data_IF_933694677037
#
_entry.id   IF_933694677037
#
_cell.length_a   1.000
_cell.length_b   1.000
_cell.length_c   1.000
_cell.angle_alpha   90.00
_cell.angle_beta   90.00
_cell.angle_gamma   90.00
#
_symmetry.space_group_name_H-M   'P 1'
#
loop_
_entity.id
_entity.type
_entity.pdbx_description
1 polymer ?
#
# COMPACT_ATOMS: atom_id res chain seq x y z
N UNK A 1 13.08 -7.70 10.01
CA UNK A 1 11.63 -8.10 9.83
C UNK A 1 11.33 -6.98 8.54
N UNK A 2 10.28 -7.57 8.04
CA UNK A 2 9.92 -6.16 6.59
C UNK A 2 9.01 -6.36 6.53
N UNK A 3 7.92 -5.32 5.29
CA UNK A 3 6.82 -5.99 4.94
C UNK A 3 7.09 -4.99 3.63
N UNK A 4 7.05 -5.88 2.68
CA UNK A 4 7.53 -4.99 0.87
C UNK A 4 5.94 -4.22 0.75
N UNK A 5 6.27 -3.01 0.17
CA UNK A 5 5.74 -2.37 -0.33
C UNK A 5 5.20 -2.00 -2.18
N UNK A 6 4.34 -2.52 -2.82
CA UNK A 6 4.12 -2.22 -4.21
C UNK A 6 3.37 -1.16 -4.79
N UNK A 7 3.55 -0.29 -5.67
CA UNK A 7 2.74 0.56 -6.14
C UNK A 7 2.75 0.46 -7.91
N UNK A 8 1.59 0.33 -8.31
CA UNK A 8 1.74 0.57 -10.00
C UNK A 8 0.74 1.42 -10.07
N UNK A 9 1.05 1.93 -11.97
CA UNK A 9 0.31 2.79 -12.71
C UNK A 9 0.46 4.25 -11.97
N UNK A 10 -0.62 5.22 -12.20
CA UNK A 10 -0.42 5.88 -11.28
C UNK A 10 0.00 6.24 -9.64
N UNK A 11 -0.22 5.61 -9.21
CA UNK A 11 -0.38 5.32 -7.56
C UNK A 11 1.52 5.37 -7.70
N UNK A 12 2.13 4.73 -8.77
CA UNK A 12 3.49 4.53 -8.67
C UNK A 12 4.22 6.20 -8.99
N UNK A 13 3.55 6.93 -9.82
CA UNK A 13 4.11 8.04 -9.79
C UNK A 13 3.45 9.09 -8.88
N UNK A 14 2.52 8.84 -8.41
CA UNK A 14 1.74 9.79 -7.37
C UNK A 14 2.70 9.39 -5.87
N UNK A 15 3.27 8.46 -5.68
CA UNK A 15 3.82 8.64 -4.61
C UNK A 15 5.34 8.46 -4.88
N UNK A 16 5.91 8.25 -5.80
CA UNK A 16 7.52 8.38 -6.62
C UNK A 16 8.03 7.36 -6.17
N UNK A 17 7.24 5.86 -6.27
CA UNK A 17 7.88 4.88 -5.87
C UNK A 17 7.30 3.62 -6.60
N UNK A 18 7.59 2.57 -6.58
CA UNK A 18 7.34 1.56 -7.66
C UNK A 18 7.23 0.12 -6.61
N UNK A 19 8.84 -0.10 -5.76
CA UNK A 19 8.72 -1.02 -4.82
C UNK A 19 9.29 -0.59 -3.31
N UNK A 20 9.29 -0.78 -2.11
CA UNK A 20 10.13 -0.20 -1.03
C UNK A 20 10.23 -1.43 -0.14
N UNK A 21 10.84 -2.06 0.84
CA UNK A 21 10.36 -2.40 2.40
C UNK A 21 10.53 -1.85 3.27
N UNK A 22 9.60 -2.03 4.41
CA UNK A 22 9.63 -0.58 5.43
C UNK A 22 9.96 -1.98 6.30
N UNK A 23 10.15 -1.03 7.64
CA UNK A 23 10.31 -1.61 8.94
C UNK A 23 8.93 -2.12 9.78
N UNK A 24 8.81 -3.12 10.08
CA UNK A 24 7.44 -3.83 10.78
C UNK A 24 6.95 -3.23 11.71
N UNK A 25 7.65 -2.40 12.82
CA UNK A 25 7.45 -1.25 13.81
C UNK A 25 6.42 -0.64 13.54
N UNK A 26 5.23 -0.56 14.37
CA UNK A 26 4.18 0.21 14.46
C UNK A 26 3.35 -0.15 12.84
N UNK A 27 3.36 -1.22 12.51
CA UNK A 27 2.48 -1.11 11.19
C UNK A 27 1.51 -2.36 11.51
N UNK A 28 0.35 -1.98 11.59
CA UNK A 28 -0.57 -2.71 12.03
C UNK A 28 -1.66 -2.91 10.92
N UNK A 29 -1.72 -2.08 10.12
CA UNK A 29 -3.10 -2.12 9.02
C UNK A 29 -2.41 -1.59 7.65
N UNK A 30 -3.24 -1.54 7.11
CA UNK A 30 -2.67 -1.04 5.67
C UNK A 30 -2.91 0.55 5.10
N UNK A 31 -3.37 1.28 6.33
CA UNK A 31 -3.72 2.93 6.34
C UNK A 31 -1.74 3.00 7.17
N UNK A 32 -1.77 2.07 8.22
CA UNK A 32 -0.60 2.53 8.64
C UNK A 32 0.91 2.61 7.75
N UNK A 33 1.09 1.44 6.66
CA UNK A 33 1.39 1.01 5.35
C UNK A 33 1.21 2.35 4.51
N UNK A 34 0.55 2.80 4.22
CA UNK A 34 0.20 3.83 3.54
C UNK A 34 0.47 5.08 4.00
N UNK A 35 0.43 5.40 5.47
CA UNK A 35 0.90 6.40 5.99
C UNK A 35 2.84 6.72 6.39
N UNK A 36 3.25 5.40 6.05
CA UNK A 36 4.45 4.85 5.86
C UNK A 36 5.18 5.44 4.82
N UNK A 37 4.76 5.26 3.34
CA UNK A 37 5.25 5.32 2.55
C UNK A 37 4.74 6.64 1.88
N UNK A 38 3.76 6.95 2.18
CA UNK A 38 3.01 8.35 1.45
C UNK A 38 3.50 10.13 2.61
N UNK A 39 3.67 9.56 3.75
CA UNK A 39 3.57 10.24 4.81
C UNK A 39 2.42 11.31 4.96
N UNK A 40 2.16 12.66 4.77
CA UNK A 40 1.25 13.87 4.75
C UNK A 40 0.67 13.44 3.86
N UNK A 41 0.58 13.15 2.19
CA UNK A 41 0.18 12.55 1.38
C UNK A 41 -1.63 11.78 1.71
N UNK A 42 -2.37 12.42 1.42
CA UNK A 42 -4.13 11.08 1.80
C UNK A 42 -4.28 10.45 0.48
N UNK A 43 -4.71 9.33 1.21
CA UNK A 43 -4.83 7.84 0.26
C UNK A 43 -5.66 8.22 -0.78
N UNK A 44 -5.86 8.28 -2.65
CA UNK A 44 -6.62 8.89 -3.70
C UNK A 44 -8.27 7.98 -2.92
N UNK A 45 -9.41 8.66 -2.81
CA UNK A 45 -10.34 7.81 -3.24
C UNK A 45 -10.46 6.66 -4.34
N UNK A 46 -10.63 5.81 -3.95
CA UNK A 46 -10.93 4.63 -4.76
C UNK A 46 -9.43 3.98 -5.03
N UNK A 47 -8.62 4.11 -4.36
CA UNK A 47 -7.44 3.58 -4.43
C UNK A 47 -7.60 1.60 -4.13
N UNK A 48 -7.46 0.95 -4.93
CA UNK A 48 -7.33 0.18 -4.48
C UNK A 48 -5.96 -0.88 -3.82
N UNK A 49 -6.08 -1.47 -2.95
CA UNK A 49 -5.00 -2.55 -1.97
C UNK A 49 -4.69 -3.98 -2.00
N UNK A 50 -3.97 -4.30 -2.10
CA UNK A 50 -3.98 -5.92 -2.04
C UNK A 50 -2.87 -6.24 -0.48
N UNK A 51 -2.88 -7.14 -0.01
CA UNK A 51 -2.13 -8.29 0.61
C UNK A 51 -2.17 -9.34 0.63
N UNK A 52 -1.03 -9.61 0.13
CA UNK A 52 -0.34 -11.03 -0.59
C UNK A 52 -1.37 -11.74 -1.81
N UNK A 53 -1.66 -10.45 -2.80
CA UNK A 53 -2.39 -10.65 -3.63
C UNK A 53 -4.05 -10.33 -3.67
N UNK A 54 -4.37 -10.53 -2.06
CA UNK A 54 -6.02 -10.54 -2.16
C UNK A 54 -6.26 -9.01 -1.55
N UNK A 55 -7.21 -8.82 -2.79
CA UNK A 55 -7.94 -7.54 -2.22
C UNK A 55 -8.26 -7.30 -0.73
N UNK A 56 -8.18 -6.01 -0.16
CA UNK A 56 -7.84 -5.78 0.96
C UNK A 56 -8.27 -3.80 0.98
N UNK A 57 -8.98 -3.81 2.19
CA UNK A 57 -9.22 -2.62 2.74
C UNK A 57 -8.35 -1.73 3.45
N UNK A 58 -8.39 -0.38 3.88
CA UNK A 58 -7.28 0.09 4.63
C UNK A 58 -7.26 -0.92 5.93
N UNK A 59 -8.49 -0.83 6.51
CA UNK A 59 -8.47 -1.44 8.14
C UNK A 59 -7.48 -2.89 7.96
N UNK A 60 -7.52 -3.38 6.83
CA UNK A 60 -6.99 -5.07 6.86
C UNK A 60 -5.65 -5.13 7.65
N UNK A 61 -5.21 -6.15 8.44
CA UNK A 61 -4.43 -6.39 9.26
C UNK A 61 -3.27 -6.79 8.11
N UNK A 62 -2.33 -6.62 8.46
CA UNK A 62 -1.09 -6.37 8.07
C UNK A 62 0.55 -6.73 9.18
N UNK A 63 1.08 -8.13 8.69
CA UNK A 63 2.02 -8.51 9.71
C UNK A 63 3.87 -8.58 8.98
N UNK A 64 4.65 -8.85 9.42
CA UNK A 64 5.62 -9.05 9.11
C UNK A 64 5.50 -9.95 8.15
N UNK A 65 6.81 -9.57 6.96
CA UNK A 65 6.42 -10.81 5.74
C UNK A 65 5.55 -10.56 4.59
N UNK A 66 4.63 -9.79 5.58
CA UNK A 66 3.29 -9.38 4.12
C UNK A 66 3.54 -8.51 2.69
N UNK A 67 3.43 -8.78 1.56
CA UNK A 67 3.23 -8.09 0.54
C UNK A 67 1.88 -7.20 0.26
N UNK A 68 2.15 -5.57 0.48
CA UNK A 68 1.21 -4.63 0.39
C UNK A 68 1.49 -4.11 -0.79
N UNK A 69 0.20 -3.68 -1.54
CA UNK A 69 0.58 -3.22 -3.10
C UNK A 69 -0.94 -2.58 -3.22
N UNK A 70 -0.28 -0.98 -3.71
CA UNK A 70 -1.63 0.27 -3.74
C UNK A 70 -1.62 0.22 -5.45
N UNK A 71 -2.86 0.59 -5.94
CA UNK A 71 -2.70 0.54 -7.26
C UNK A 71 -4.57 1.23 -7.45
N UNK A 72 -4.21 2.00 -8.62
CA UNK A 72 -5.56 3.10 -9.31
C UNK A 72 -6.73 1.98 -9.38
N UNK A 73 -8.10 2.58 -9.08
CA UNK A 73 -9.23 1.98 -9.82
C UNK A 73 -8.97 1.75 -11.29
N UNK A 74 -9.34 0.71 -11.42
CA UNK A 74 -9.72 -0.27 -13.09
C UNK A 74 -10.54 0.39 -13.13
N UNK A 75 -10.32 1.59 -14.34
CA UNK A 75 -11.79 2.50 -14.96
C UNK A 75 -12.39 1.30 -15.72
N UNK A 76 -13.19 0.59 -16.01
CA UNK A 76 -13.32 -0.39 -16.94
C UNK A 76 -13.62 0.13 -18.35
N UNK A 77 -12.63 0.51 -19.22
CA UNK A 77 -12.40 0.84 -20.17
C UNK A 77 -12.76 1.91 -20.97
#
# INVERSE_FOLDING_TARGET
MAIKVKCFASMREYLDLSEREIATDGIRNVADVWQSVAGEKPMPDNTLCAVNQNQADAKFSVSDGDEVAFFPPVTGG
#
